data_IF_873994862612
#
_entry.id   IF_873994862612
#
_cell.length_a   1.000
_cell.length_b   1.000
_cell.length_c   1.000
_cell.angle_alpha   90.00
_cell.angle_beta   90.00
_cell.angle_gamma   90.00
#
_symmetry.space_group_name_H-M   'P 1'
#
loop_
_entity.id
_entity.type
_entity.pdbx_description
1 polymer ?
#
# COMPACT_ATOMS: atom_id res chain seq x y z
N UNK A 1 31.35 -5.12 19.43
CA UNK A 1 32.71 -5.08 18.27
C UNK A 1 32.15 -6.05 16.39
N UNK A 2 31.34 -6.21 16.83
CA UNK A 2 30.51 -7.09 15.79
C UNK A 2 29.79 -6.12 14.24
N UNK A 3 29.12 -5.21 14.47
CA UNK A 3 28.56 -4.04 13.91
C UNK A 3 29.51 -3.54 12.45
N UNK A 4 30.94 -3.01 13.00
CA UNK A 4 31.84 -2.27 12.52
C UNK A 4 32.39 -3.37 11.15
N UNK A 5 32.39 -4.46 11.60
CA UNK A 5 32.65 -4.96 10.14
C UNK A 5 32.03 -5.40 8.41
N UNK A 6 30.56 -5.25 8.94
CA UNK A 6 29.64 -4.77 8.23
C UNK A 6 29.74 -4.29 6.99
N UNK A 7 30.29 -3.08 7.94
CA UNK A 7 30.33 -1.75 7.25
C UNK A 7 31.10 -1.62 6.20
N UNK A 8 32.67 -2.34 6.05
CA UNK A 8 33.78 -2.72 5.16
C UNK A 8 33.28 -3.48 4.25
N UNK A 9 32.18 -4.32 3.92
CA UNK A 9 32.36 -5.20 3.11
C UNK A 9 30.95 -4.54 1.53
N UNK A 10 30.08 -3.66 1.84
CA UNK A 10 29.38 -3.16 1.15
C UNK A 10 29.60 -1.80 0.46
N UNK A 11 31.07 -1.36 0.92
CA UNK A 11 31.64 -0.40 -0.14
C UNK A 11 32.55 -0.79 -0.78
N UNK A 12 32.96 -2.37 -1.74
CA UNK A 12 33.77 -2.68 -2.21
C UNK A 12 33.29 -2.54 -4.05
N UNK A 13 32.58 -1.33 -4.55
CA UNK A 13 32.09 -2.09 -5.83
C UNK A 13 32.47 -0.38 -6.58
N UNK A 14 32.67 0.84 -5.75
CA UNK A 14 33.06 2.27 -6.32
C UNK A 14 34.38 3.02 -6.37
N UNK A 15 35.29 2.45 -6.93
CA UNK A 15 36.34 2.88 -7.13
C UNK A 15 36.69 3.21 -8.83
N UNK A 16 36.62 4.47 -9.67
CA UNK A 16 37.63 5.09 -9.95
C UNK A 16 37.23 5.79 -11.06
N UNK A 17 38.37 6.91 -10.86
CA UNK A 17 37.98 8.49 -11.63
C UNK A 17 37.25 9.71 -10.93
N UNK A 18 38.05 11.18 -10.64
CA UNK A 18 39.21 11.58 -11.53
C UNK A 18 39.71 12.60 -10.32
N UNK A 19 41.23 12.89 -10.84
CA UNK A 19 42.12 13.57 -10.25
C UNK A 19 41.52 14.80 -10.72
N UNK A 20 41.07 16.11 -10.40
CA UNK A 20 41.67 17.67 -10.90
C UNK A 20 41.73 18.13 -9.75
N UNK A 21 42.56 18.73 -9.42
CA UNK A 21 43.75 19.84 -8.77
C UNK A 21 42.94 21.23 -8.90
N UNK A 22 41.72 21.41 -7.57
CA UNK A 22 41.62 22.76 -7.23
C UNK A 22 40.92 22.75 -5.70
N UNK A 23 41.24 23.41 -5.41
CA UNK A 23 41.69 23.73 -3.51
C UNK A 23 39.97 23.80 -2.99
N UNK A 24 39.18 23.98 -4.06
CA UNK A 24 37.70 24.20 -3.27
C UNK A 24 36.81 22.53 -2.84
N UNK A 25 37.72 21.59 -2.29
CA UNK A 25 36.74 20.21 -1.69
C UNK A 25 35.97 20.81 -1.65
N UNK A 26 34.86 20.25 -2.19
CA UNK A 26 33.41 20.91 -2.11
C UNK A 26 32.57 19.90 -0.78
N UNK A 27 32.45 20.72 0.16
CA UNK A 27 31.70 20.35 1.94
C UNK A 27 30.20 19.99 2.10
N UNK A 28 29.84 19.59 2.65
CA UNK A 28 28.42 19.15 3.24
C UNK A 28 27.61 20.29 3.42
N UNK A 29 28.43 21.66 3.66
CA UNK A 29 27.62 22.89 3.42
C UNK A 29 27.22 23.34 1.93
N UNK A 30 27.33 22.46 0.99
CA UNK A 30 27.64 22.95 -0.49
C UNK A 30 26.85 22.02 -0.91
N UNK A 31 25.84 21.13 -0.26
CA UNK A 31 25.06 19.84 -0.51
C UNK A 31 23.39 20.11 -0.11
N UNK A 32 23.33 21.27 0.51
CA UNK A 32 21.85 21.38 1.30
C UNK A 32 21.20 21.46 0.14
N UNK A 33 19.60 20.62 0.33
CA UNK A 33 18.53 20.75 -0.18
C UNK A 33 17.90 19.63 -0.77
N UNK A 34 17.03 19.75 -1.10
CA UNK A 34 15.97 18.64 -1.39
C UNK A 34 16.58 17.66 -2.46
N UNK A 35 16.27 16.71 -2.02
CA UNK A 35 17.11 15.21 -3.07
C UNK A 35 15.33 14.84 -3.00
N UNK A 36 15.19 14.18 -4.27
CA UNK A 36 13.99 13.13 -5.12
C UNK A 36 14.43 12.10 -5.83
N UNK A 37 13.42 11.03 -5.75
CA UNK A 37 14.00 10.07 -6.46
C UNK A 37 13.86 9.90 -8.20
N UNK A 38 13.35 11.20 -8.73
CA UNK A 38 12.72 11.68 -9.97
C UNK A 38 13.68 12.89 -10.25
N UNK A 39 14.63 13.15 -9.32
CA UNK A 39 15.96 14.88 -9.74
C UNK A 39 16.41 14.29 -10.40
N UNK A 40 16.94 14.84 -11.33
CA UNK A 40 18.29 14.47 -12.30
C UNK A 40 19.70 15.43 -11.47
N UNK A 41 19.27 16.13 -10.75
CA UNK A 41 20.10 17.11 -10.19
C UNK A 41 20.71 16.71 -9.20
N UNK A 42 19.91 16.65 -8.25
CA UNK A 42 19.73 16.07 -6.61
C UNK A 42 18.87 15.22 -6.38
N UNK A 43 19.70 13.63 -6.94
CA UNK A 43 19.34 12.77 -6.94
C UNK A 43 19.35 11.75 -5.30
N UNK A 44 18.00 11.14 -5.11
CA UNK A 44 18.13 10.56 -3.85
C UNK A 44 18.06 9.26 -4.46
N UNK A 45 18.91 8.35 -4.21
CA UNK A 45 19.05 6.59 -4.05
C UNK A 45 18.18 6.49 -2.24
N UNK A 46 16.88 6.05 -2.40
CA UNK A 46 16.17 5.43 -1.11
C UNK A 46 15.84 4.24 -1.08
N UNK A 47 16.16 3.54 -0.03
CA UNK A 47 16.01 2.15 0.37
C UNK A 47 14.75 2.25 1.64
N UNK A 48 14.20 1.54 1.83
CA UNK A 48 13.39 1.30 3.10
C UNK A 48 13.59 -0.12 3.36
N UNK A 49 14.04 -0.64 4.40
CA UNK A 49 13.71 -2.17 5.00
C UNK A 49 14.92 -2.66 4.10
N UNK A 50 15.71 -2.45 3.54
CA UNK A 50 16.62 -2.85 1.78
C UNK A 50 16.13 -2.52 0.72
N UNK A 51 14.65 -2.53 0.50
CA UNK A 51 14.11 -2.51 -0.75
C UNK A 51 14.35 -0.91 -1.76
N UNK A 52 14.31 -0.82 -2.13
CA UNK A 52 14.21 0.52 -2.90
C UNK A 52 13.15 1.32 -3.06
N UNK A 53 12.39 2.20 -2.91
CA UNK A 53 11.36 3.12 -2.47
C UNK A 53 11.49 4.63 -2.99
N UNK A 54 9.90 4.45 -4.08
CA UNK A 54 10.78 5.75 -5.09
C UNK A 54 9.04 6.59 -4.98
N UNK A 55 9.13 7.79 -5.01
CA UNK A 55 7.90 8.87 -5.07
C UNK A 55 8.89 9.46 -3.66
N UNK A 56 9.58 9.50 -3.16
CA UNK A 56 9.95 10.25 -2.14
C UNK A 56 11.21 11.47 -1.97
N UNK A 57 11.46 11.96 -1.21
CA UNK A 57 12.46 13.48 -0.82
C UNK A 57 12.58 13.14 0.56
N UNK A 58 13.98 13.51 0.86
CA UNK A 58 14.56 14.16 2.07
C UNK A 58 15.25 15.57 1.72
N UNK A 59 14.87 16.36 2.61
CA UNK A 59 15.95 17.62 2.80
C UNK A 59 17.51 17.33 3.61
N UNK A 60 17.54 17.49 2.77
CA UNK A 60 19.14 17.71 3.84
C UNK A 60 19.92 18.92 4.12
N UNK A 61 20.39 19.43 5.44
CA UNK A 61 20.80 20.35 5.52
C UNK A 61 21.69 20.65 6.62
N UNK A 62 23.08 21.20 6.17
CA UNK A 62 24.48 21.04 7.12
C UNK A 62 25.08 22.59 7.00
N UNK A 63 24.81 23.42 7.90
CA UNK A 63 25.17 24.51 8.38
C UNK A 63 26.97 24.67 8.44
N UNK A 64 27.06 23.72 9.32
CA UNK A 64 28.30 23.28 9.70
C UNK A 64 29.28 23.04 9.23
N UNK A 65 28.91 22.02 8.39
CA UNK A 65 29.82 20.69 7.64
C UNK A 65 30.16 19.47 7.92
N UNK A 66 29.96 19.33 9.23
CA UNK A 66 30.16 18.52 10.62
C UNK A 66 28.90 17.54 10.61
N UNK A 67 27.59 17.84 11.20
CA UNK A 67 26.44 17.63 11.05
C UNK A 67 25.06 17.86 9.66
N UNK A 68 24.60 17.13 10.06
CA UNK A 68 23.26 17.69 9.26
C UNK A 68 21.85 17.56 9.73
N UNK A 69 20.77 17.85 9.73
CA UNK A 69 19.43 17.89 9.55
C UNK A 69 18.84 16.76 8.28
N UNK A 70 18.22 16.06 8.51
CA UNK A 70 17.73 15.06 7.77
C UNK A 70 16.23 15.35 7.39
N UNK A 71 15.63 15.72 7.13
CA UNK A 71 14.27 15.50 7.00
C UNK A 71 13.51 14.44 5.81
N UNK A 72 12.79 13.85 5.72
CA UNK A 72 12.28 12.10 5.36
C UNK A 72 11.03 12.68 5.10
N UNK A 73 10.18 13.15 3.86
CA UNK A 73 9.23 13.09 3.51
C UNK A 73 8.39 12.09 3.13
N UNK A 74 7.32 11.89 4.11
CA UNK A 74 6.23 10.67 3.85
C UNK A 74 6.73 9.34 3.34
N UNK A 75 8.28 9.42 3.99
CA UNK A 75 8.88 7.83 4.02
C UNK A 75 8.37 6.79 5.25
N UNK A 76 8.17 7.43 6.49
CA UNK A 76 7.73 6.38 7.66
C UNK A 76 5.97 6.34 7.19
N UNK A 77 5.51 5.36 7.51
CA UNK A 77 4.20 5.28 7.45
C UNK A 77 3.38 5.77 8.63
N UNK A 78 2.63 6.74 8.37
CA UNK A 78 2.04 7.83 9.29
C UNK A 78 2.22 8.86 10.03
N UNK A 79 3.59 9.50 9.18
CA UNK A 79 4.71 10.64 9.52
C UNK A 79 4.42 11.09 8.08
N UNK A 80 4.03 12.67 7.88
CA UNK A 80 4.57 13.50 6.74
C UNK A 80 5.51 13.86 6.55
N UNK A 81 6.44 13.92 8.01
CA UNK A 81 7.62 14.33 7.99
C UNK A 81 8.50 13.57 9.26
N UNK A 82 9.54 13.08 8.89
CA UNK A 82 10.54 12.47 9.62
C UNK A 82 11.86 13.30 10.22
N UNK A 83 12.37 14.12 11.46
CA UNK A 83 13.37 14.85 11.14
C UNK A 83 14.34 14.58 12.49
N UNK A 84 15.30 14.50 11.73
CA UNK A 84 16.81 13.62 12.21
C UNK A 84 17.76 14.60 12.36
N UNK A 85 18.16 15.48 13.50
CA UNK A 85 18.53 16.63 13.97
C UNK A 85 20.25 16.31 14.26
N UNK A 86 20.91 17.23 14.01
CA UNK A 86 21.92 17.18 14.50
C UNK A 86 23.16 15.50 13.87
N UNK A 87 22.68 15.53 13.28
CA UNK A 87 23.36 13.77 12.53
C UNK A 87 24.83 13.98 12.39
N UNK A 88 25.63 13.22 12.69
CA UNK A 88 27.23 13.14 12.50
C UNK A 88 27.42 13.01 11.06
N UNK A 89 28.30 13.51 10.14
CA UNK A 89 28.90 13.41 9.21
C UNK A 89 30.45 12.71 9.36
N UNK A 90 30.51 11.72 8.93
CA UNK A 90 32.24 11.23 8.63
C UNK A 90 32.35 11.40 7.50
N UNK A 91 33.85 12.05 7.30
CA UNK A 91 34.44 12.21 5.93
C UNK A 91 35.39 10.98 5.63
N UNK A 92 35.11 10.72 4.29
CA UNK A 92 35.83 9.68 3.74
C UNK A 92 35.89 10.06 1.99
N UNK A 93 37.19 10.74 1.77
CA UNK A 93 37.78 10.38 0.35
C UNK A 93 36.97 11.54 -0.45
N UNK A 94 36.13 12.69 0.21
CA UNK A 94 35.17 13.38 -0.73
C UNK A 94 33.58 12.88 -0.30
N UNK A 95 33.31 11.77 -0.09
CA UNK A 95 32.24 11.34 0.58
C UNK A 95 31.50 11.13 2.17
N UNK A 96 30.68 11.99 2.25
CA UNK A 96 30.34 12.02 3.68
C UNK A 96 29.37 10.46 3.96
N UNK A 97 29.72 9.98 5.01
CA UNK A 97 28.59 8.70 5.56
C UNK A 97 28.10 9.46 6.89
N UNK A 98 26.74 8.94 6.65
CA UNK A 98 26.12 8.93 8.39
C UNK A 98 25.29 8.34 8.73
N UNK A 99 25.02 7.94 10.14
CA UNK A 99 23.94 7.17 10.95
C UNK A 99 23.12 7.83 11.74
N UNK A 100 21.92 7.80 12.06
CA UNK A 100 21.17 8.18 13.27
C UNK A 100 20.15 7.25 13.61
N UNK A 101 19.42 7.30 14.69
CA UNK A 101 18.78 6.78 15.33
C UNK A 101 17.19 7.76 15.84
N UNK A 102 16.03 7.67 15.32
CA UNK A 102 15.14 8.53 15.60
C UNK A 102 14.01 7.27 16.21
N UNK A 103 13.51 7.55 17.44
CA UNK A 103 12.72 7.08 18.47
C UNK A 103 11.82 7.41 19.21
N UNK A 104 9.90 6.82 18.66
CA UNK A 104 9.53 7.21 20.50
C UNK A 104 8.62 5.94 20.68
N UNK A 105 7.52 6.23 21.29
CA UNK A 105 7.06 4.26 21.99
C UNK A 105 6.31 3.81 20.96
N UNK A 106 5.74 4.00 19.74
CA UNK A 106 5.25 3.89 18.53
C UNK A 106 5.94 3.24 17.68
N UNK A 107 7.57 3.52 17.60
CA UNK A 107 8.38 2.91 16.55
C UNK A 107 9.63 3.03 16.60
N UNK A 108 10.90 2.86 15.63
CA UNK A 108 11.93 2.82 16.34
C UNK A 108 12.79 3.61 14.67
N UNK A 109 12.68 4.11 14.37
CA UNK A 109 13.64 4.06 12.80
C UNK A 109 15.22 4.53 12.78
N UNK A 110 15.73 3.64 12.21
CA UNK A 110 17.70 4.12 11.61
C UNK A 110 17.59 4.47 10.11
N UNK A 111 18.64 4.92 10.18
CA UNK A 111 18.89 5.53 9.33
C UNK A 111 20.90 5.48 9.22
N UNK A 112 20.85 5.02 7.68
CA UNK A 112 22.36 5.27 7.67
C UNK A 112 22.15 5.69 5.75
N UNK A 113 23.43 5.89 5.72
CA UNK A 113 23.66 6.84 4.21
C UNK A 113 25.19 7.38 4.16
N UNK A 114 25.24 8.02 2.64
CA UNK A 114 26.21 8.84 2.26
C UNK A 114 25.88 10.10 1.16
N UNK A 115 26.36 11.01 1.12
CA UNK A 115 26.51 12.28 0.42
C UNK A 115 27.40 12.91 -0.15
N UNK A 116 27.03 13.12 -1.50
CA UNK A 116 28.15 13.42 -2.42
C UNK A 116 27.87 14.97 -3.10
N UNK A 117 28.34 15.12 -3.73
CA UNK A 117 27.58 16.56 -4.56
C UNK A 117 26.47 15.93 -5.08
N UNK A 118 25.03 16.50 -5.32
CA UNK A 118 24.10 16.18 -6.29
C UNK A 118 23.59 14.65 -5.74
N UNK A 119 24.00 14.29 -4.64
CA UNK A 119 23.49 12.23 -4.78
C UNK A 119 23.46 11.97 -3.28
N UNK A 120 22.67 12.04 -2.85
CA UNK A 120 22.03 11.37 -1.71
C UNK A 120 21.78 9.99 -1.43
N UNK A 121 22.57 9.42 -0.45
CA UNK A 121 21.74 7.98 -0.28
C UNK A 121 21.44 7.35 0.77
N UNK A 122 20.57 6.80 0.89
CA UNK A 122 19.78 6.24 2.40
C UNK A 122 19.25 5.23 2.34
N UNK A 123 19.25 4.51 3.06
CA UNK A 123 19.05 3.22 4.09
C UNK A 123 18.22 3.33 5.07
N UNK A 124 16.58 3.42 4.94
CA UNK A 124 15.79 3.41 6.03
C UNK A 124 15.27 2.12 6.98
N UNK A 125 15.19 2.01 8.04
CA UNK A 125 14.56 0.92 8.53
C UNK A 125 13.86 1.35 9.56
N UNK A 126 12.83 0.44 9.68
CA UNK A 126 11.85 1.31 10.80
C UNK A 126 10.96 -0.11 11.62
N UNK A 127 11.15 0.02 12.70
CA UNK A 127 10.22 -1.20 13.88
C UNK A 127 9.28 -0.66 14.57
N UNK A 128 8.12 -0.81 14.32
CA UNK A 128 6.83 -0.33 14.88
C UNK A 128 6.64 -1.20 16.29
N UNK A 129 6.43 -0.40 17.00
CA UNK A 129 5.62 -1.24 18.57
C UNK A 129 4.96 -2.89 18.24
N UNK A 130 4.92 -3.55 18.70
CA UNK A 130 4.10 -4.71 18.50
C UNK A 130 2.87 -4.53 18.48
N UNK A 131 1.87 -5.06 17.55
CA UNK A 131 0.46 -5.19 17.70
C UNK A 131 -0.42 -6.16 16.78
N UNK A 132 -1.49 -6.23 17.34
CA UNK A 132 -2.49 -7.66 17.13
C UNK A 132 -2.23 -8.05 15.35
N UNK A 133 -2.23 -7.15 14.90
CA UNK A 133 -1.93 -6.93 13.06
C UNK A 133 -0.69 -8.29 12.75
N UNK A 134 0.66 -7.52 13.37
CA UNK A 134 1.93 -8.42 13.39
C UNK A 134 2.05 -9.58 12.62
N UNK A 135 1.76 -10.40 11.76
CA UNK A 135 1.60 -11.72 11.52
C UNK A 135 1.49 -12.22 9.99
N UNK A 136 1.32 -13.18 9.58
CA UNK A 136 1.03 -13.73 8.34
C UNK A 136 -0.86 -14.15 9.08
N UNK A 137 -1.85 -14.01 7.81
CA UNK A 137 -3.11 -14.15 7.87
C UNK A 137 -3.75 -14.70 6.37
N UNK A 138 -4.10 -16.12 6.55
CA UNK A 138 -4.71 -17.07 5.48
C UNK A 138 -6.16 -16.07 5.24
N UNK A 139 -6.10 -15.78 3.86
CA UNK A 139 -7.36 -15.27 3.49
C UNK A 139 -8.55 -16.78 3.68
N UNK A 140 -9.72 -16.15 4.34
CA UNK A 140 -11.07 -17.47 4.44
C UNK A 140 -12.31 -16.71 3.53
N UNK A 141 -12.68 -15.81 3.78
CA UNK A 141 -13.74 -15.16 3.04
C UNK A 141 -13.46 -13.76 3.08
N UNK A 142 -15.22 -13.22 2.57
CA UNK A 142 -15.64 -11.78 2.11
C UNK A 142 -17.20 -11.92 3.46
N UNK A 143 -16.89 -10.77 4.29
CA UNK A 143 -18.00 -10.18 5.10
C UNK A 143 -18.37 -8.86 4.50
N UNK A 144 -19.62 -8.67 4.66
CA UNK A 144 -20.87 -7.06 3.95
C UNK A 144 -21.78 -7.38 4.95
N UNK A 145 -22.46 -6.43 5.63
CA UNK A 145 -23.07 -5.52 6.63
C UNK A 145 -23.63 -4.29 5.57
N UNK A 146 -24.84 -4.33 5.30
CA UNK A 146 -25.51 -3.35 4.81
C UNK A 146 -26.74 -2.50 5.05
N UNK A 147 -26.95 -1.17 6.08
CA UNK A 147 -28.19 -1.03 6.80
C UNK A 147 -28.18 0.53 5.77
N UNK A 148 -29.57 0.89 5.25
CA UNK A 148 -31.22 0.19 5.38
C UNK A 148 -30.63 -1.39 4.18
N UNK A 149 -31.50 -2.34 4.81
CA UNK A 149 -31.47 -3.80 3.91
C UNK A 149 -32.57 -3.63 2.62
N UNK A 150 -33.72 -2.34 2.54
CA UNK A 150 -34.46 -3.00 1.78
C UNK A 150 -34.31 -1.27 0.15
N UNK A 151 -33.35 -0.81 0.32
CA UNK A 151 -32.88 -0.04 -0.49
C UNK A 151 -32.55 -0.49 -1.83
N UNK A 152 -33.82 -0.36 -3.52
CA UNK A 152 -33.44 -1.22 -4.65
C UNK A 152 -32.10 -0.79 -5.41
N UNK A 153 -31.31 -1.91 -5.98
CA UNK A 153 -30.44 -1.74 -6.38
C UNK A 153 -30.09 -2.21 -8.00
N UNK A 154 -31.27 -3.47 -8.23
CA UNK A 154 -31.66 -3.87 -9.37
C UNK A 154 -32.86 -4.67 -9.40
N UNK A 155 -33.31 -5.11 -10.73
CA UNK A 155 -34.14 -6.12 -10.73
C UNK A 155 -34.01 -7.30 -11.72
N UNK A 156 -33.63 -8.11 -11.77
CA UNK A 156 -33.60 -9.44 -12.45
C UNK A 156 -34.89 -10.63 -12.59
N UNK A 157 -34.70 -11.22 -13.39
CA UNK A 157 -35.90 -11.98 -14.30
C UNK A 157 -35.35 -13.37 -14.29
N UNK A 158 -36.58 -14.00 -13.01
CA UNK A 158 -36.33 -15.46 -12.92
C UNK A 158 -37.45 -16.18 -13.81
N UNK A 159 -38.06 -15.43 -15.01
CA UNK A 159 -38.66 -16.63 -15.84
C UNK A 159 -39.84 -16.56 -15.71
N UNK A 160 -40.48 -16.48 -14.50
CA UNK A 160 -41.76 -16.78 -13.73
C UNK A 160 -42.39 -15.53 -12.57
N UNK A 161 -41.09 -14.65 -12.19
CA UNK A 161 -41.45 -13.24 -11.58
C UNK A 161 -40.21 -12.38 -11.55
N UNK A 162 -40.42 -10.95 -11.73
CA UNK A 162 -38.78 -10.19 -11.30
C UNK A 162 -38.47 -10.35 -9.58
N UNK A 163 -37.60 -9.79 -9.42
CA UNK A 163 -36.71 -9.89 -8.33
C UNK A 163 -35.91 -8.65 -7.63
N UNK A 164 -36.53 -7.76 -6.96
CA UNK A 164 -35.53 -6.74 -6.44
C UNK A 164 -34.17 -7.29 -5.74
N UNK A 165 -33.08 -6.93 -6.28
CA UNK A 165 -31.80 -7.04 -5.68
C UNK A 165 -32.38 -5.76 -4.32
N UNK A 166 -31.75 -5.65 -3.87
CA UNK A 166 -31.63 -4.90 -2.47
C UNK A 166 -30.53 -4.85 -1.94
N UNK A 167 -30.15 -3.33 -1.10
CA UNK A 167 -28.84 -3.58 -0.18
C UNK A 167 -28.52 -4.95 0.83
N UNK A 168 -29.87 -5.01 0.97
CA UNK A 168 -29.85 -5.90 2.95
C UNK A 168 -29.57 -7.66 1.36
N UNK A 169 -30.38 -8.09 0.45
CA UNK A 169 -30.11 -9.20 -0.71
C UNK A 169 -28.45 -9.31 -0.94
N UNK A 170 -28.13 -8.14 -1.79
CA UNK A 170 -26.81 -8.16 -2.06
C UNK A 170 -25.30 -8.76 -1.00
N UNK A 171 -25.58 -7.93 0.17
CA UNK A 171 -24.88 -7.53 0.82
C UNK A 171 -24.89 -9.50 1.71
N UNK A 172 -25.88 -10.07 1.11
CA UNK A 172 -26.13 -11.21 1.66
C UNK A 172 -24.96 -12.18 0.49
N UNK A 173 -25.62 -12.15 -0.63
CA UNK A 173 -24.96 -12.63 -1.88
C UNK A 173 -23.32 -12.41 -2.21
N UNK A 174 -23.13 -10.88 -2.47
CA UNK A 174 -21.82 -10.30 -2.77
C UNK A 174 -20.49 -11.44 -1.94
N UNK A 175 -20.61 -11.18 -1.17
CA UNK A 175 -19.66 -11.87 -0.44
C UNK A 175 -19.68 -13.43 -0.36
N UNK A 176 -20.26 -14.34 -0.56
CA UNK A 176 -19.64 -15.38 -0.92
C UNK A 176 -19.12 -15.85 -2.32
N UNK A 177 -19.44 -14.59 -3.32
CA UNK A 177 -19.28 -14.78 -4.71
C UNK A 177 -18.15 -13.89 -4.80
N UNK A 178 -17.56 -13.21 -3.99
CA UNK A 178 -16.60 -11.79 -3.99
C UNK A 178 -15.51 -13.44 -3.13
N UNK A 179 -15.78 -14.16 -2.29
CA UNK A 179 -14.65 -14.78 -1.75
C UNK A 179 -14.17 -16.17 -2.59
N UNK A 180 -15.96 -16.58 -3.25
CA UNK A 180 -15.20 -17.94 -4.84
C UNK A 180 -14.21 -17.14 -5.59
N UNK A 181 -14.30 -15.63 -6.32
CA UNK A 181 -13.60 -14.96 -7.00
C UNK A 181 -12.15 -14.98 -6.54
N UNK A 182 -11.53 -14.22 -5.16
CA UNK A 182 -10.70 -13.87 -4.65
C UNK A 182 -10.06 -14.94 -3.78
N UNK A 183 -10.49 -16.07 -3.34
CA UNK A 183 -9.45 -17.37 -3.07
C UNK A 183 -8.64 -18.06 -4.35
N UNK A 184 -8.90 -17.74 -5.75
CA UNK A 184 -8.55 -18.01 -7.01
C UNK A 184 -7.46 -16.72 -7.43
N UNK A 185 -6.94 -15.86 -6.61
CA UNK A 185 -6.09 -14.84 -6.53
C UNK A 185 -5.15 -14.90 -5.09
N UNK A 186 -6.03 -14.53 -4.17
CA UNK A 186 -5.46 -14.01 -3.12
C UNK A 186 -5.30 -15.25 -1.66
N UNK A 187 -4.13 -15.58 -1.77
CA UNK A 187 -4.01 -16.77 -0.46
C UNK A 187 -3.98 -16.38 0.87
N UNK A 188 -2.43 -14.98 1.63
CA UNK A 188 -2.40 -14.36 2.53
C UNK A 188 -2.10 -13.13 2.45
N UNK A 189 -2.10 -12.46 3.71
CA UNK A 189 -1.51 -11.12 3.60
C UNK A 189 -0.54 -10.97 5.19
N UNK A 190 0.44 -10.49 4.88
CA UNK A 190 1.35 -10.48 6.19
C UNK A 190 1.67 -8.82 6.14
N UNK A 191 1.07 -8.57 7.60
CA UNK A 191 1.71 -7.58 8.46
C UNK A 191 3.06 -7.54 8.76
N UNK A 192 3.79 -6.97 8.35
CA UNK A 192 5.10 -7.18 9.40
C UNK A 192 5.49 -5.85 9.99
N UNK A 193 6.68 -6.09 10.89
CA UNK A 193 6.85 -5.23 11.88
C UNK A 193 7.73 -4.19 11.24
N UNK A 194 8.11 -3.97 9.81
CA UNK A 194 8.75 -2.80 9.46
C UNK A 194 7.36 -2.06 9.15
N UNK A 195 6.32 -2.17 8.71
CA UNK A 195 5.03 -1.49 8.84
C UNK A 195 4.68 -2.26 7.16
N UNK A 196 5.53 -2.73 6.51
CA UNK A 196 5.11 -3.55 5.07
C UNK A 196 4.28 -4.23 5.33
N UNK A 197 3.41 -4.24 4.46
CA UNK A 197 1.98 -5.59 4.05
C UNK A 197 2.28 -5.98 2.35
N UNK A 198 2.38 -7.02 2.88
CA UNK A 198 2.75 -8.47 1.37
C UNK A 198 1.66 -9.39 1.79
N UNK A 199 1.56 -9.38 0.35
CA UNK A 199 -0.11 -10.56 -0.30
C UNK A 199 0.99 -11.35 -0.55
N UNK A 200 0.60 -12.42 -0.93
CA UNK A 200 0.99 -13.37 -1.95
C UNK A 200 -0.41 -13.95 -2.37
N UNK A 201 -0.27 -13.79 -4.05
CA UNK A 201 -1.19 -13.80 -4.73
C UNK A 201 -0.91 -14.51 -5.95
N UNK A 202 -2.37 -14.95 -6.63
CA UNK A 202 -1.87 -15.86 -8.20
C UNK A 202 -1.31 -15.36 -8.89
N UNK A 203 -0.15 -15.48 -9.63
CA UNK A 203 0.15 -14.27 -11.23
C UNK A 203 -0.26 -15.33 -12.49
N UNK A 204 -0.83 -16.89 -12.28
CA UNK A 204 -1.04 -17.91 -13.31
C UNK A 204 -1.82 -16.68 -14.38
N UNK A 205 -1.55 -17.49 -15.47
CA UNK A 205 -2.29 -16.28 -16.70
C UNK A 205 -3.11 -16.92 -17.26
N UNK A 206 -4.02 -17.22 -17.39
CA UNK A 206 -5.09 -18.02 -19.00
C UNK A 206 -5.52 -17.52 -19.66
N UNK A 207 -4.38 -18.40 -20.50
CA UNK A 207 -4.62 -18.64 -21.79
C UNK A 207 -5.17 -18.93 -22.89
N UNK A 208 -5.49 -18.73 -24.68
CA UNK A 208 -6.05 -19.54 -25.01
C UNK A 208 -5.99 -21.20 -25.17
N UNK A 209 -4.26 -21.49 -25.11
CA UNK A 209 -3.69 -22.37 -24.99
C UNK A 209 -3.78 -23.18 -23.76
N UNK A 210 -4.08 -22.83 -22.76
CA UNK A 210 -3.99 -23.14 -21.18
C UNK A 210 -5.19 -22.02 -20.27
N UNK A 211 -6.56 -22.72 -20.62
CA UNK A 211 -7.44 -22.20 -19.63
C UNK A 211 -7.18 -22.20 -18.36
N UNK A 212 -6.74 -23.51 -17.87
CA UNK A 212 -7.33 -23.74 -16.36
C UNK A 212 -5.27 -23.87 -16.22
N UNK A 213 -4.79 -22.78 -15.81
CA UNK A 213 -3.51 -22.78 -15.40
C UNK A 213 -2.97 -23.35 -13.94
N UNK A 214 -1.90 -24.03 -13.85
CA UNK A 214 -1.34 -24.10 -12.44
C UNK A 214 -1.53 -22.71 -11.75
N UNK A 215 -1.64 -22.63 -10.39
CA UNK A 215 -1.52 -21.53 -9.75
C UNK A 215 -0.12 -21.18 -9.39
N UNK A 216 0.01 -20.03 -10.19
CA UNK A 216 1.80 -19.65 -9.47
C UNK A 216 1.85 -18.67 -8.50
N UNK A 217 1.82 -19.12 -7.54
CA UNK A 217 1.72 -18.07 -6.13
C UNK A 217 3.05 -16.89 -5.66
N UNK A 218 3.18 -16.05 -5.81
CA UNK A 218 3.83 -15.25 -5.74
C UNK A 218 3.61 -14.19 -4.44
N UNK A 219 5.00 -13.69 -3.78
CA UNK A 219 4.32 -12.59 -2.79
C UNK A 219 4.85 -11.35 -3.36
N UNK A 220 3.95 -10.23 -3.28
CA UNK A 220 3.73 -8.69 -3.65
C UNK A 220 5.36 -8.07 -3.31
N UNK A 221 5.56 -7.52 -4.23
CA UNK A 221 7.37 -6.71 -3.61
C UNK A 221 6.66 -5.80 -2.25
N UNK A 222 7.73 -5.74 -1.84
CA UNK A 222 7.87 -4.40 -0.56
C UNK A 222 7.49 -3.30 -1.06
N UNK A 223 6.85 -2.43 -0.11
CA UNK A 223 6.89 -0.85 -0.19
C UNK A 223 5.39 -0.63 -1.54
N UNK A 224 4.43 -1.76 -1.83
CA UNK A 224 3.46 -1.17 -2.58
C UNK A 224 2.34 -1.00 -1.65
N UNK A 225 2.13 -1.67 -0.52
CA UNK A 225 1.28 -0.70 0.57
C UNK A 225 1.62 -0.66 1.84
N UNK A 226 2.00 -0.04 3.05
CA UNK A 226 2.55 0.06 3.93
C UNK A 226 1.10 0.45 5.16
N UNK A 227 1.30 0.44 6.33
CA UNK A 227 0.44 0.39 7.56
C UNK A 227 1.56 0.71 8.92
N UNK A 228 0.75 1.52 9.36
CA UNK A 228 0.37 1.78 11.19
C UNK A 228 -0.65 1.84 11.60
N UNK A 229 -1.05 1.48 13.04
CA UNK A 229 -1.98 1.54 14.09
C UNK A 229 -1.61 2.41 14.42
N UNK A 230 -2.85 3.51 14.62
CA UNK A 230 -3.17 4.31 15.94
C UNK A 230 -4.34 4.42 16.32
N UNK A 231 -4.47 4.31 17.65
CA UNK A 231 -5.78 4.58 18.65
C UNK A 231 -6.73 3.59 18.11
N UNK A 232 -6.16 2.43 17.65
CA UNK A 232 -7.04 1.36 16.90
C UNK A 232 -7.73 1.05 15.74
N UNK A 233 -7.41 2.14 15.20
CA UNK A 233 -7.56 2.18 13.53
C UNK A 233 -6.34 1.53 12.87
N UNK A 234 -6.53 0.59 11.99
CA UNK A 234 -4.70 0.61 11.31
C UNK A 234 -5.26 1.42 9.92
N UNK A 235 -4.46 2.04 9.81
CA UNK A 235 -4.04 3.31 8.53
C UNK A 235 -3.19 2.39 7.83
N UNK A 236 -3.94 2.21 5.85
CA UNK A 236 -2.67 1.99 4.95
C UNK A 236 -2.60 2.95 3.91
N UNK A 237 -1.05 2.60 3.84
CA UNK A 237 -0.57 4.04 2.79
C UNK A 237 -0.39 2.97 1.85
N UNK A 238 -0.85 3.55 0.65
CA UNK A 238 -0.41 2.99 -0.79
C UNK A 238 0.61 3.67 -1.62
N UNK A 239 1.55 3.37 -1.92
CA UNK A 239 2.59 3.90 -2.96
C UNK A 239 2.40 3.79 -4.20
N UNK A 240 1.48 4.71 -4.67
CA UNK A 240 1.33 4.81 -6.58
C UNK A 240 2.66 4.95 -7.30
N UNK A 241 4.14 5.42 -7.05
CA UNK A 241 5.09 4.99 -7.65
C UNK A 241 5.45 3.75 -7.47
N UNK A 242 5.39 3.58 -6.05
CA UNK A 242 6.50 1.39 -6.40
C UNK A 242 5.22 1.17 -6.68
N UNK A 243 3.48 1.24 -6.85
CA UNK A 243 2.68 0.49 -8.21
C UNK A 243 2.41 0.34 -9.66
N UNK A 244 2.86 1.94 -9.64
CA UNK A 244 3.08 2.09 -11.50
C UNK A 244 4.57 1.65 -11.89
N UNK A 245 5.45 1.60 -10.76
CA UNK A 245 6.26 0.75 -11.57
C UNK A 245 6.53 -0.73 -11.81
N UNK A 246 5.78 -1.19 -10.67
CA UNK A 246 5.64 -2.59 -10.68
C UNK A 246 4.68 -3.01 -12.07
N UNK A 247 3.86 -2.26 -12.08
CA UNK A 247 2.51 -2.01 -13.34
C UNK A 247 3.40 -2.17 -14.50
N UNK A 248 4.51 -1.11 -15.07
CA UNK A 248 4.97 -0.94 -15.90
C UNK A 248 6.36 -2.03 -16.03
N UNK A 249 6.66 -2.20 -15.28
CA UNK A 249 7.49 -3.71 -15.06
C UNK A 249 7.09 -4.73 -15.82
N UNK A 250 5.66 -5.24 -15.33
CA UNK A 250 4.55 -6.42 -16.00
C UNK A 250 3.87 -6.12 -17.30
N UNK A 251 3.96 -4.93 -17.83
CA UNK A 251 3.17 -4.74 -18.71
C UNK A 251 3.94 -3.61 -19.78
N UNK A 252 4.31 -3.80 -20.73
CA UNK A 252 4.59 -2.06 -21.96
C UNK A 252 3.32 -0.93 -22.08
N UNK A 253 3.13 -0.31 -21.61
CA UNK A 253 2.09 0.82 -21.93
C UNK A 253 0.20 0.97 -21.44
N UNK A 254 0.66 1.71 -20.13
CA UNK A 254 -0.70 2.05 -19.94
C UNK A 254 -0.56 3.76 -20.16
N UNK A 255 -1.36 4.72 -20.73
CA UNK A 255 -0.64 6.19 -20.40
C UNK A 255 -1.36 6.66 -18.82
N UNK A 256 -0.44 7.40 -18.63
CA UNK A 256 -0.88 8.10 -17.02
C UNK A 256 -1.21 9.30 -17.80
N UNK A 257 -3.03 9.61 -17.84
CA UNK A 257 -3.67 11.01 -17.72
C UNK A 257 -3.43 11.55 -16.66
N UNK A 258 -3.25 12.81 -16.54
CA UNK A 258 -3.76 13.32 -15.06
C UNK A 258 -4.73 14.02 -15.34
N UNK A 259 -5.58 13.41 -14.66
CA UNK A 259 -6.95 13.96 -14.50
C UNK A 259 -7.51 15.03 -13.13
N UNK A 260 -8.41 15.89 -12.50
CA UNK A 260 -8.41 16.48 -11.57
C UNK A 260 -8.98 15.30 -10.41
N UNK A 261 -9.71 14.30 -10.38
CA UNK A 261 -9.70 13.24 -9.64
C UNK A 261 -8.51 13.01 -9.09
N UNK A 262 -7.14 13.23 -9.48
CA UNK A 262 -5.82 12.18 -8.85
C UNK A 262 -5.78 13.08 -7.58
N UNK A 263 -6.03 14.78 -7.15
CA UNK A 263 -5.98 15.01 -6.36
C UNK A 263 -6.74 14.76 -5.26
N UNK A 264 -8.12 14.06 -5.40
CA UNK A 264 -8.82 13.46 -4.19
C UNK A 264 -8.36 12.41 -3.99
N UNK A 265 -8.15 11.17 -5.07
CA UNK A 265 -7.38 10.16 -4.49
C UNK A 265 -6.27 10.01 -3.50
N UNK A 266 -5.17 11.74 -3.70
CA UNK A 266 -3.90 11.54 -3.35
C UNK A 266 -4.23 12.06 -1.67
N UNK A 267 -5.52 13.20 -1.49
CA UNK A 267 -5.78 13.03 -0.07
C UNK A 267 -6.36 12.11 0.41
N UNK A 268 -6.55 11.06 -0.01
CA UNK A 268 -7.62 10.36 0.73
C UNK A 268 -5.95 9.47 1.10
N UNK A 269 -5.38 9.24 0.33
CA UNK A 269 -3.51 8.40 0.08
C UNK A 269 -2.53 8.84 1.05
N UNK A 270 -2.48 9.95 1.20
CA UNK A 270 -1.80 11.41 2.04
C UNK A 270 -1.82 10.72 3.51
N UNK A 271 -3.17 10.44 4.12
CA UNK A 271 -3.36 10.71 5.33
C UNK A 271 -3.04 9.20 5.45
N UNK A 272 -3.20 8.10 4.89
CA UNK A 272 -3.85 6.61 4.93
C UNK A 272 -5.42 6.37 5.07
N UNK A 273 -5.71 5.01 4.40
CA UNK A 273 -6.84 5.03 4.51
C UNK A 273 -6.78 4.52 5.49
N UNK A 274 -7.94 4.53 7.09
CA UNK A 274 -8.77 4.15 7.31
C UNK A 274 -9.05 3.01 7.45
N UNK A 275 -8.63 1.95 8.08
CA UNK A 275 -9.31 0.32 7.81
C UNK A 275 -9.58 0.07 9.45
N UNK A 276 -10.56 -0.81 9.28
CA UNK A 276 -11.29 -1.01 10.77
C UNK A 276 -10.43 -2.40 10.69
N UNK A 277 -10.50 -3.27 11.90
CA UNK A 277 -10.76 -4.21 12.43
C UNK A 277 -10.98 -5.13 13.61
N UNK A 278 -11.32 -6.20 13.20
CA UNK A 278 -11.53 -6.82 14.61
C UNK A 278 -11.09 -8.15 14.76
N UNK A 279 -10.27 -8.43 15.95
CA UNK A 279 -9.86 -9.28 15.75
C UNK A 279 -10.71 -10.46 16.88
N UNK A 280 -11.54 -12.27 16.36
CA UNK A 280 -12.02 -12.75 17.12
C UNK A 280 -11.18 -14.17 17.06
N UNK A 281 -12.12 -14.97 17.90
CA UNK A 281 -11.43 -16.22 17.64
C UNK A 281 -12.37 -17.51 16.99
N UNK A 282 -12.36 -17.64 16.02
CA UNK A 282 -12.75 -18.57 14.92
C UNK A 282 -13.30 -19.76 15.55
N UNK A 283 -14.47 -20.58 14.52
CA UNK A 283 -14.90 -21.41 15.19
C UNK A 283 -14.48 -23.28 15.54
N UNK A 284 -12.50 -23.24 14.23
CA UNK A 284 -11.34 -24.00 14.54
C UNK A 284 -10.62 -23.71 15.79
N UNK A 285 -10.87 -22.84 16.70
CA UNK A 285 -10.11 -22.34 18.02
C UNK A 285 -8.71 -21.15 17.19
N UNK A 286 -8.66 -21.22 16.30
CA UNK A 286 -7.53 -20.43 15.82
C UNK A 286 -8.14 -18.93 15.69
N UNK A 287 -7.02 -18.06 15.69
CA UNK A 287 -7.68 -16.33 15.54
C UNK A 287 -8.03 -15.94 14.26
N UNK A 288 -8.68 -15.12 14.16
CA UNK A 288 -9.43 -14.77 13.12
C UNK A 288 -9.28 -13.24 13.42
N UNK A 289 -9.19 -12.52 11.69
CA UNK A 289 -9.40 -11.44 11.76
C UNK A 289 -10.24 -10.85 10.56
N UNK A 290 -11.76 -9.60 11.40
CA UNK A 290 -11.82 -9.28 10.17
C UNK A 290 -11.46 -7.47 9.98
N UNK A 291 -10.94 -7.44 8.69
CA UNK A 291 -10.56 -6.16 8.14
C UNK A 291 -11.46 -5.70 7.19
N UNK A 292 -12.16 -3.86 7.52
CA UNK A 292 -12.90 -3.34 6.44
C UNK A 292 -12.78 -2.36 6.82
N UNK A 293 -13.80 -1.75 5.53
CA UNK A 293 -14.50 -0.46 5.38
C UNK A 293 -14.94 -0.11 5.89
N UNK A 294 -15.62 1.12 6.95
CA UNK A 294 -17.11 1.26 7.25
C UNK A 294 -17.73 2.01 6.09
N UNK A 295 -18.96 2.75 6.65
CA UNK A 295 -19.83 3.59 5.45
C UNK A 295 -19.63 5.08 5.60
N UNK A 296 -18.67 5.29 6.74
CA UNK A 296 -17.68 6.91 6.35
C UNK A 296 -16.76 6.94 5.39
N UNK A 297 -15.93 5.64 5.46
CA UNK A 297 -15.08 5.90 4.19
C UNK A 297 -15.82 5.80 3.06
N UNK A 298 -16.44 4.66 2.99
CA UNK A 298 -16.70 4.27 1.87
C UNK A 298 -17.80 5.25 0.88
N UNK A 299 -18.82 6.53 1.60
CA UNK A 299 -19.62 7.30 1.15
C UNK A 299 -18.50 8.47 0.92
N UNK A 300 -17.14 8.79 1.27
CA UNK A 300 -16.07 9.78 0.79
C UNK A 300 -15.29 9.33 -0.45
N UNK A 301 -15.50 7.82 -0.50
CA UNK A 301 -15.51 7.38 -2.32
C UNK A 301 -16.67 7.72 -3.09
N UNK A 302 -17.41 7.59 -2.90
CA UNK A 302 -19.10 8.00 -3.67
C UNK A 302 -18.29 8.98 -4.36
N UNK A 303 -17.50 9.89 -4.78
CA UNK A 303 -17.14 10.97 -6.08
C UNK A 303 -16.71 9.98 -7.19
N UNK A 304 -15.65 8.88 -6.59
CA UNK A 304 -15.25 8.26 -7.44
C UNK A 304 -15.26 7.34 -7.97
N UNK A 305 -17.04 7.10 -7.93
CA UNK A 305 -17.50 5.96 -8.38
C UNK A 305 -17.70 5.74 -9.84
N UNK A 306 -17.92 6.81 -10.72
CA UNK A 306 -17.85 7.03 -11.51
C UNK A 306 -16.78 6.27 -12.64
N UNK A 307 -15.98 6.73 -12.15
CA UNK A 307 -14.23 5.89 -12.60
C UNK A 307 -14.00 4.46 -12.38
N UNK A 308 -14.58 3.68 -11.67
CA UNK A 308 -15.34 2.58 -11.21
C UNK A 308 -16.02 2.05 -12.08
N UNK A 309 -17.17 2.43 -12.46
CA UNK A 309 -17.96 2.03 -13.16
C UNK A 309 -17.40 1.90 -14.73
N UNK A 310 -16.45 2.90 -14.89
CA UNK A 310 -15.61 3.20 -16.40
C UNK A 310 -14.78 1.97 -16.72
N UNK A 311 -13.79 1.29 -15.25
CA UNK A 311 -13.10 0.13 -15.61
C UNK A 311 -14.08 -1.34 -15.70
N UNK A 312 -15.49 -0.97 -15.38
CA UNK A 312 -16.20 -2.18 -15.25
C UNK A 312 -16.54 -2.72 -17.04
N UNK A 313 -16.37 -3.66 -17.35
CA UNK A 313 -17.20 -4.48 -18.90
C UNK A 313 -18.92 -4.09 -18.17
N UNK A 314 -19.31 -3.34 -19.44
CA UNK A 314 -20.92 -3.14 -19.49
C UNK A 314 -21.67 -4.25 -19.38
N UNK A 315 -21.11 -5.86 -19.66
CA UNK A 315 -21.61 -7.42 -19.89
C UNK A 315 -21.79 -7.93 -18.72
N UNK A 316 -20.99 -7.13 -17.54
CA UNK A 316 -20.03 -7.99 -16.72
C UNK A 316 -21.35 -8.41 -15.50
N UNK A 317 -21.45 -9.31 -15.20
CA UNK A 317 -22.50 -10.16 -14.50
C UNK A 317 -22.12 -11.18 -13.14
N UNK A 318 -22.47 -11.10 -12.55
CA UNK A 318 -22.23 -12.61 -11.64
C UNK A 318 -23.33 -13.32 -11.37
N UNK A 319 -22.97 -14.57 -11.71
CA UNK A 319 -23.51 -16.17 -11.30
C UNK A 319 -24.01 -16.08 -9.75
N UNK A 320 -25.35 -15.84 -9.19
CA UNK A 320 -25.57 -16.41 -7.62
C UNK A 320 -27.17 -17.56 -8.14
N UNK A 321 -27.08 -18.44 -7.20
CA UNK A 321 -27.81 -19.38 -6.85
C UNK A 321 -29.03 -19.11 -6.16
N UNK A 322 -30.26 -18.86 -6.61
CA UNK A 322 -31.07 -18.44 -5.67
C UNK A 322 -32.72 -19.21 -6.42
N UNK A 323 -33.19 -19.76 -4.73
CA UNK A 323 -34.41 -21.09 -5.03
C UNK A 323 -34.12 -22.16 -6.21
N UNK A 324 -32.31 -22.20 -6.12
CA UNK A 324 -32.26 -23.51 -6.80
C UNK A 324 -31.62 -23.43 -8.50
N UNK A 325 -32.16 -22.18 -9.03
CA UNK A 325 -31.25 -21.45 -10.31
C UNK A 325 -30.37 -20.72 -9.93
N UNK A 326 -29.46 -20.67 -11.30
CA UNK A 326 -28.67 -19.84 -11.29
C UNK A 326 -29.25 -18.33 -12.01
N UNK A 327 -28.82 -17.85 -11.36
CA UNK A 327 -29.24 -15.87 -11.96
C UNK A 327 -27.96 -15.06 -12.02
N UNK A 328 -28.06 -14.49 -13.40
CA UNK A 328 -27.14 -13.62 -13.88
C UNK A 328 -27.70 -12.44 -13.44
N UNK A 329 -26.81 -11.91 -12.28
CA UNK A 329 -26.86 -10.73 -12.06
C UNK A 329 -25.79 -9.32 -12.49
N UNK A 330 -26.42 -8.58 -12.94
CA UNK A 330 -25.89 -7.43 -14.13
C UNK A 330 -25.52 -6.64 -12.98
N UNK A 331 -24.12 -6.09 -13.48
CA UNK A 331 -23.27 -4.75 -12.69
C UNK A 331 -23.74 -3.71 -12.49
N UNK A 332 -23.57 -3.34 -14.00
CA UNK A 332 -23.77 -1.57 -14.30
C UNK A 332 -25.42 -1.30 -13.70
N UNK A 333 -26.58 -1.71 -13.28
CA UNK A 333 -27.19 -1.26 -12.60
C UNK A 333 -27.23 -1.12 -11.18
N UNK A 334 -26.24 -2.45 -10.93
CA UNK A 334 -26.41 -1.77 -9.46
C UNK A 334 -25.13 -0.44 -8.91
N UNK A 335 -23.92 -0.08 -10.08
CA UNK A 335 -23.27 0.85 -9.97
C UNK A 335 -24.24 2.13 -10.15
N UNK A 336 -25.71 2.18 -10.83
CA UNK A 336 -25.77 3.40 -10.85
C UNK A 336 -26.48 3.73 -10.41
N UNK A 337 -27.14 2.77 -9.16
CA UNK A 337 -28.02 3.04 -7.94
C UNK A 337 -26.86 3.03 -6.82
N UNK A 338 -25.87 2.75 -6.57
CA UNK A 338 -24.98 2.68 -5.72
C UNK A 338 -24.82 4.45 -4.78
N UNK A 339 -24.99 5.18 -5.86
CA UNK A 339 -24.61 6.62 -4.78
C UNK A 339 -26.07 7.17 -4.40
N UNK A 340 -26.90 6.30 -4.69
CA UNK A 340 -28.22 6.83 -4.26
C UNK A 340 -28.75 6.00 -3.08
N UNK A 341 -28.34 4.64 -2.97
CA UNK A 341 -27.82 3.79 -1.95
C UNK A 341 -27.45 4.38 -0.66
N UNK A 342 -25.85 4.82 -1.00
CA UNK A 342 -24.64 4.93 0.01
C UNK A 342 -25.07 6.94 0.59
N UNK A 343 -25.64 7.51 -0.16
CA UNK A 343 -26.66 8.54 0.75
C UNK A 343 -27.77 8.33 1.54
N UNK A 344 -28.44 7.10 1.94
CA UNK A 344 -29.23 6.77 2.45
C UNK A 344 -28.83 5.44 3.89
N UNK A 345 -27.58 5.44 3.42
CA UNK A 345 -27.15 4.55 4.43
C UNK A 345 -26.71 4.58 5.43
N UNK A 346 -26.53 4.32 6.68
CA UNK A 346 -26.97 4.48 8.06
C UNK A 346 -25.68 3.54 8.46
N UNK A 347 -25.48 2.40 8.26
CA UNK A 347 -24.83 1.14 8.46
C UNK A 347 -24.06 0.69 7.35
N UNK A 348 -22.34 0.64 7.51
CA UNK A 348 -22.07 0.01 6.25
C UNK A 348 -20.40 -1.10 6.53
N UNK A 349 -20.56 -2.05 6.47
CA UNK A 349 -19.44 -2.70 6.75
C UNK A 349 -19.18 -3.31 5.49
N UNK A 350 -17.82 -3.52 4.86
CA UNK A 350 -17.57 -4.36 3.60
C UNK A 350 -16.19 -4.32 4.01
N UNK A 351 -15.47 -5.78 3.72
CA UNK A 351 -14.29 -6.36 4.09
C UNK A 351 -14.01 -7.95 4.19
N UNK A 352 -12.80 -8.06 4.38
CA UNK A 352 -11.87 -9.44 3.90
C UNK A 352 -11.90 -10.10 5.62
N UNK A 353 -12.33 -11.36 5.74
CA UNK A 353 -11.96 -12.28 6.36
C UNK A 353 -10.76 -12.84 6.50
N UNK A 354 -10.03 -13.49 7.56
CA UNK A 354 -8.78 -13.98 7.58
C UNK A 354 -8.57 -14.86 8.58
N UNK A 355 -8.02 -16.10 8.98
CA UNK A 355 -7.62 -16.85 9.94
C UNK A 355 -5.76 -16.75 10.58
N UNK A 356 -5.44 -16.84 11.30
CA UNK A 356 -4.02 -16.79 11.51
C UNK A 356 -3.51 -18.11 10.77
N UNK A 357 -2.21 -17.85 10.31
CA UNK A 357 -1.86 -19.00 9.38
C UNK A 357 -1.01 -19.94 10.28
N UNK A 358 -1.05 -21.16 10.02
CA UNK A 358 -0.75 -22.31 10.85
C UNK A 358 1.23 -22.10 11.14
#
# INVERSE_FOLDING_TARGET
MKNKFLLLMVLGIVFFASCSDSDNKDTPKDFNGIYSTTSTDRVLDLKYSNAVFIGKSVDFNSADGKSATLKLQGVVPGESETVFSSVPLESGSSVYTFSAENKNDSRTVTLEGSIVKGKLTVNVNVKFAQNELMKTWDFSSVKMAWTPHDYPLTEVDLGFTKMKITTGLLATMAPTMLAKELKNYLQNVTFREDGNIVATYNTATVTEENPEPEADWQSSPLNLAQYCVKDGVCYVFLSLDMIMRQVDMDQEGRSTGTDPILGAVEQLLANGIPVHFEKTVGADGKDALYVYLDEVLLKQLGPLLPMVESLIPEDMAFEASILGKTISVPIGPILENLPGALEVTTAMQVGLQFKGAE
#
